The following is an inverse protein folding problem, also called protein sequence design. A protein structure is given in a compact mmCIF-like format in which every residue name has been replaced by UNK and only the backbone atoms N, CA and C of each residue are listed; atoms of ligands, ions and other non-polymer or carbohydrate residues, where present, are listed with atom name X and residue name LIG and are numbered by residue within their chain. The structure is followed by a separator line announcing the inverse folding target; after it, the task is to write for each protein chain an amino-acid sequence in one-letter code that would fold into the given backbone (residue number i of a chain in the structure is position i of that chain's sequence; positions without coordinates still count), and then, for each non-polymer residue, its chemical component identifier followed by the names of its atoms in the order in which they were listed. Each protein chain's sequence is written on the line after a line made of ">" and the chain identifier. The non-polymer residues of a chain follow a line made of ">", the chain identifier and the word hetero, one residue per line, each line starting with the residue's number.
data_IF_114038951584
#
_entry.id   IF_114038951584
#
_cell.length_a   1.000
_cell.length_b   1.000
_cell.length_c   1.000
_cell.angle_alpha   90.00
_cell.angle_beta   90.00
_cell.angle_gamma   90.00
#
_symmetry.space_group_name_H-M   'P 1'
#
loop_
_entity.id
_entity.type
_entity.pdbx_description
1 polymer ?
#
# COMPACT_ATOMS: atom_id res chain seq x y z
N UNK A 1 -6.45 -13.00 -31.47
CA UNK A 1 -6.10 -11.47 -31.19
C UNK A 1 -5.58 -11.68 -30.00
N UNK A 2 -4.28 -11.21 -29.77
CA UNK A 2 -3.36 -11.38 -27.74
C UNK A 2 -4.14 -10.89 -27.09
N UNK A 3 -4.05 -11.25 -25.80
CA UNK A 3 -5.23 -10.31 -24.62
C UNK A 3 -3.57 -9.86 -24.24
N UNK A 4 -3.79 -8.52 -24.45
CA UNK A 4 -2.63 -7.61 -23.50
C UNK A 4 -2.99 -7.38 -22.13
N UNK A 5 -2.18 -8.33 -21.59
CA UNK A 5 -2.29 -8.37 -20.20
C UNK A 5 -1.73 -6.62 -19.86
N UNK A 6 -3.05 -6.06 -19.32
CA UNK A 6 -2.14 -4.33 -18.58
C UNK A 6 -1.94 -5.12 -17.36
N UNK A 7 -0.41 -5.03 -17.66
CA UNK A 7 0.62 -5.23 -15.92
C UNK A 7 0.02 -3.89 -15.17
N UNK A 8 -0.71 -3.97 -14.05
CA UNK A 8 -0.92 -3.34 -13.13
C UNK A 8 0.58 -3.20 -12.48
N UNK A 9 0.98 -2.15 -12.53
CA UNK A 9 2.35 -1.46 -12.21
C UNK A 9 2.19 -1.53 -10.26
N UNK A 10 2.82 -2.86 -10.06
CA UNK A 10 3.50 -3.20 -8.57
C UNK A 10 4.23 -2.85 -8.01
N UNK A 11 4.32 -1.38 -7.13
CA UNK A 11 5.38 -0.71 -6.64
C UNK A 11 6.35 -2.09 -5.78
N UNK A 12 7.00 -2.90 -6.01
CA UNK A 12 7.43 -3.35 -4.55
C UNK A 12 8.98 -2.12 -4.01
N UNK A 13 8.51 -1.91 -2.74
CA UNK A 13 9.60 -0.57 -2.22
C UNK A 13 10.20 -1.67 -0.84
N UNK A 14 11.30 -1.34 -1.62
CA UNK A 14 12.54 -1.48 -0.10
C UNK A 14 12.97 -0.27 0.44
N UNK A 15 12.75 0.37 1.29
CA UNK A 15 13.61 1.72 1.76
C UNK A 15 14.99 1.00 2.29
N UNK A 16 15.72 0.88 1.20
CA UNK A 16 17.02 0.75 1.29
C UNK A 16 18.08 1.85 0.86
N UNK A 17 18.90 2.05 1.69
CA UNK A 17 20.27 3.03 1.83
C UNK A 17 21.29 2.62 -0.08
N UNK A 18 22.22 3.25 0.03
CA UNK A 18 22.67 3.11 -1.38
C UNK A 18 23.20 1.91 -1.50
N UNK A 19 22.79 1.12 -2.79
CA UNK A 19 22.96 0.01 -3.32
C UNK A 19 24.41 -0.14 -3.45
N UNK A 20 24.99 -1.30 -2.30
CA UNK A 20 26.05 -2.09 -2.24
C UNK A 20 26.00 -3.13 -3.21
N UNK A 21 27.01 -2.88 -4.69
CA UNK A 21 26.90 -4.21 -5.60
C UNK A 21 26.87 -5.50 -5.55
N UNK A 22 25.91 -5.88 -5.02
CA UNK A 22 26.09 -7.67 -4.77
C UNK A 22 25.09 -8.32 -3.70
N UNK A 23 24.33 -7.41 -3.15
CA UNK A 23 23.34 -7.96 -2.45
C UNK A 23 22.26 -7.60 -2.95
N UNK A 24 21.00 -8.98 -3.17
CA UNK A 24 19.62 -8.93 -3.34
C UNK A 24 19.28 -7.86 -2.24
N UNK A 25 18.37 -7.17 -2.73
CA UNK A 25 17.05 -6.07 -1.66
C UNK A 25 15.70 -6.83 -1.50
N UNK A 26 15.42 -6.87 0.01
CA UNK A 26 14.33 -7.41 0.15
C UNK A 26 13.12 -7.43 -1.17
N UNK A 27 12.81 -6.39 -1.25
CA UNK A 27 12.12 -6.64 -2.42
C UNK A 27 12.46 -7.08 -3.88
N UNK A 28 13.26 -7.26 -4.11
CA UNK A 28 14.26 -8.16 -5.19
C UNK A 28 13.25 -9.38 -4.82
N UNK A 29 14.08 -9.97 -3.53
CA UNK A 29 13.64 -11.58 -2.96
C UNK A 29 11.82 -11.78 -3.46
N UNK A 30 10.73 -10.46 -2.84
CA UNK A 30 9.55 -10.54 -2.95
C UNK A 30 9.14 -10.46 -4.37
N UNK A 31 10.03 -9.67 -5.56
CA UNK A 31 9.47 -10.18 -6.59
C UNK A 31 9.66 -11.33 -7.76
N UNK A 32 11.28 -11.84 -7.02
CA UNK A 32 11.31 -13.01 -7.89
C UNK A 32 10.48 -14.17 -6.85
N UNK A 33 10.23 -14.03 -5.89
CA UNK A 33 8.66 -15.16 -5.25
C UNK A 33 7.61 -14.86 -5.78
N UNK A 34 7.41 -13.99 -5.95
CA UNK A 34 6.25 -13.55 -6.61
C UNK A 34 6.27 -14.14 -8.70
N UNK A 35 7.33 -13.54 -9.03
CA UNK A 35 7.46 -14.34 -9.88
C UNK A 35 7.30 -15.80 -10.44
N UNK A 36 8.33 -16.48 -9.33
CA UNK A 36 8.72 -18.10 -9.50
C UNK A 36 7.11 -18.58 -9.04
N UNK A 37 5.83 -18.31 -8.00
CA UNK A 37 4.64 -18.47 -7.77
C UNK A 37 3.88 -18.41 -9.50
N UNK A 38 4.24 -17.62 -10.56
CA UNK A 38 3.42 -17.61 -11.62
C UNK A 38 3.93 -18.31 -12.22
N UNK A 39 5.52 -18.09 -12.55
CA UNK A 39 6.17 -19.75 -13.46
C UNK A 39 5.21 -21.15 -12.89
N UNK A 40 5.45 -21.64 -11.54
CA UNK A 40 4.54 -22.33 -11.40
C UNK A 40 3.31 -22.52 -11.59
N UNK A 41 2.12 -21.60 -11.86
CA UNK A 41 1.10 -21.76 -12.08
C UNK A 41 0.35 -21.33 -10.81
N UNK A 42 1.11 -21.14 -9.51
CA UNK A 42 0.21 -21.10 -8.35
C UNK A 42 -0.51 -19.53 -8.26
N UNK A 43 -1.27 -19.60 -7.29
CA UNK A 43 -2.30 -17.90 -7.09
C UNK A 43 -2.07 -18.08 -5.86
N UNK A 44 -1.96 -16.73 -5.01
CA UNK A 44 -2.22 -16.49 -3.54
C UNK A 44 -3.54 -16.06 -3.45
N UNK A 45 -3.74 -16.85 -2.09
CA UNK A 45 -5.34 -16.07 -1.76
C UNK A 45 -4.95 -14.81 -0.66
N UNK A 46 -5.92 -13.94 -0.83
CA UNK A 46 -5.54 -12.67 -0.28
C UNK A 46 -7.09 -12.51 1.07
N UNK A 47 -6.70 -11.64 2.14
CA UNK A 47 -7.80 -11.28 2.75
C UNK A 47 -7.48 -9.68 3.73
N UNK A 48 -8.49 -8.77 3.16
CA UNK A 48 -7.76 -7.44 3.58
C UNK A 48 -8.53 -7.18 5.38
N UNK A 49 -7.71 -6.76 6.19
CA UNK A 49 -7.73 -6.62 7.41
C UNK A 49 -7.86 -7.82 8.10
N UNK A 50 -7.43 -8.99 7.83
CA UNK A 50 -7.70 -10.23 8.49
C UNK A 50 -7.15 -10.26 9.85
N UNK A 51 -5.68 -9.72 10.46
CA UNK A 51 -5.43 -9.44 11.57
C UNK A 51 -5.82 -8.61 12.26
N UNK A 52 -6.68 -7.70 11.77
CA UNK A 52 -7.13 -6.16 12.37
C UNK A 52 -8.88 -6.48 13.14
N UNK A 53 -9.65 -6.96 12.16
CA UNK A 53 -11.25 -7.44 12.85
C UNK A 53 -11.63 -8.48 11.32
N UNK A 54 -13.01 -9.46 12.02
CA UNK A 54 -13.06 -10.35 11.57
C UNK A 54 -14.97 -9.80 12.11
N UNK A 55 -15.93 -10.94 11.02
CA UNK A 55 -16.89 -11.28 10.74
C UNK A 55 -17.37 -10.98 12.68
N UNK A 56 -16.96 -11.15 13.83
CA UNK A 56 -17.87 -11.23 15.37
C UNK A 56 -16.87 -10.89 16.17
N UNK A 57 -15.35 -10.46 15.51
CA UNK A 57 -14.10 -9.92 16.47
C UNK A 57 -13.87 -8.97 16.25
N UNK A 58 -12.80 -7.41 16.67
CA UNK A 58 -12.18 -6.85 16.47
C UNK A 58 -10.76 -6.89 17.64
N UNK A 59 -9.69 -6.76 16.92
CA UNK A 59 -8.38 -6.60 17.69
C UNK A 59 -8.06 -5.33 18.87
N UNK A 60 -8.08 -5.95 20.03
CA UNK A 60 -8.01 -5.01 21.23
C UNK A 60 -7.06 -3.78 21.29
N UNK A 61 -7.55 -2.61 21.72
CA UNK A 61 -6.24 -1.54 21.36
C UNK A 61 -5.19 -1.36 22.26
N UNK A 62 -5.28 -2.47 23.34
CA UNK A 62 -3.93 -3.37 23.99
C UNK A 62 -3.22 -4.48 23.57
N UNK A 63 -3.57 -4.57 22.02
CA UNK A 63 -3.26 -6.35 21.87
C UNK A 63 -1.84 -6.35 21.55
N UNK A 64 -0.46 -6.99 21.84
CA UNK A 64 0.47 -7.65 21.68
C UNK A 64 0.78 -8.80 20.65
N UNK A 65 -0.63 -9.41 20.07
CA UNK A 65 -0.38 -10.70 19.47
C UNK A 65 -1.25 -10.70 18.24
N UNK A 66 -1.15 -11.13 17.14
CA UNK A 66 -1.66 -10.38 15.74
C UNK A 66 -2.25 -11.87 14.96
N UNK A 67 -3.00 -12.81 15.71
CA UNK A 67 -3.26 -14.45 15.99
C UNK A 67 -4.40 -14.96 15.36
N UNK A 68 -5.04 -13.56 15.55
CA UNK A 68 -6.55 -14.32 15.48
C UNK A 68 -7.10 -13.64 13.68
N UNK A 69 -7.66 -14.53 12.99
CA UNK A 69 -7.91 -14.57 11.92
C UNK A 69 -9.18 -15.35 11.62
N UNK A 70 -10.09 -15.00 10.46
CA UNK A 70 -11.42 -15.57 10.23
C UNK A 70 -11.06 -16.96 9.46
N UNK A 71 -9.81 -16.47 8.46
CA UNK A 71 -9.95 -17.38 7.26
C UNK A 71 -8.78 -18.59 7.97
N UNK A 72 -7.70 -18.18 8.82
CA UNK A 72 -7.12 -19.42 9.78
C UNK A 72 -8.43 -20.08 10.55
N UNK A 73 -9.17 -19.65 11.23
CA UNK A 73 -10.31 -20.38 12.07
C UNK A 73 -11.41 -21.34 10.83
N UNK A 74 -11.38 -21.07 9.67
CA UNK A 74 -11.87 -21.65 8.68
C UNK A 74 -10.92 -22.70 8.20
N UNK A 75 -9.81 -22.43 7.77
CA UNK A 75 -8.66 -23.61 7.33
C UNK A 75 -7.93 -23.82 7.79
N UNK A 76 -7.53 -23.38 8.88
CA UNK A 76 -6.09 -23.93 9.76
C UNK A 76 -4.65 -23.14 9.01
N UNK A 77 -5.21 -22.31 8.34
CA UNK A 77 -4.17 -21.30 7.37
C UNK A 77 -4.13 -19.97 7.40
N UNK A 78 -3.42 -19.04 7.22
CA UNK A 78 -3.18 -17.70 7.27
C UNK A 78 -3.15 -17.25 5.71
N UNK A 79 -3.72 -16.12 5.36
CA UNK A 79 -3.94 -15.88 3.83
C UNK A 79 -2.75 -15.75 3.55
N UNK A 80 -2.50 -16.06 2.75
CA UNK A 80 -1.02 -15.61 1.75
C UNK A 80 -0.49 -14.23 1.47
N UNK A 81 -1.86 -13.85 1.57
CA UNK A 81 -1.25 -11.91 1.40
C UNK A 81 -2.63 -11.16 2.07
N UNK A 82 -2.20 -10.04 2.59
CA UNK A 82 -2.53 -9.35 4.00
C UNK A 82 -2.53 -8.15 3.43
N UNK A 83 -4.10 -7.62 3.49
CA UNK A 83 -4.27 -6.00 2.62
C UNK A 83 -4.49 -5.21 3.82
N UNK A 84 -3.95 -4.30 3.68
CA UNK A 84 -4.56 -3.01 4.50
C UNK A 84 -4.69 -1.80 3.64
N UNK A 85 -5.26 -0.45 4.02
CA UNK A 85 -5.28 0.61 3.85
C UNK A 85 -4.17 2.00 4.73
N UNK A 86 -3.68 2.84 4.11
CA UNK A 86 -2.98 3.96 4.56
C UNK A 86 -3.60 5.02 4.63
N UNK A 87 -5.51 5.21 4.12
CA UNK A 87 -5.69 6.16 3.69
C UNK A 87 -5.48 6.68 5.31
N UNK A 88 -5.82 7.92 5.72
CA UNK A 88 -5.61 8.98 6.95
C UNK A 88 -3.90 9.26 7.57
N UNK A 89 -3.54 8.73 6.70
CA UNK A 89 -2.14 8.97 7.44
C UNK A 89 -1.04 9.87 7.24
N UNK A 90 -1.83 10.73 6.28
CA UNK A 90 -1.64 12.15 5.36
C UNK A 90 -1.90 13.04 6.33
N UNK A 91 -2.92 13.35 7.75
CA UNK A 91 -3.91 13.98 8.27
C UNK A 91 -3.19 13.22 9.66
N UNK A 92 -2.02 12.56 9.66
CA UNK A 92 -1.52 12.08 11.07
C UNK A 92 -2.70 11.90 11.65
N UNK A 93 -3.28 10.92 11.53
CA UNK A 93 -4.33 10.37 12.53
C UNK A 93 -3.96 9.05 12.90
N UNK A 94 -4.74 8.94 14.39
CA UNK A 94 -3.88 7.46 14.77
C UNK A 94 -4.32 6.19 14.00
N UNK A 95 -5.00 5.77 13.48
CA UNK A 95 -5.68 5.08 12.79
C UNK A 95 -6.16 5.22 11.31
N UNK A 96 -6.32 4.23 10.62
CA UNK A 96 -6.58 4.61 8.98
C UNK A 96 -8.23 5.16 8.77
N UNK A 97 -9.18 4.96 7.62
CA UNK A 97 -10.25 4.98 7.82
C UNK A 97 -11.61 4.00 8.36
N UNK A 98 -10.61 2.83 8.04
CA UNK A 98 -11.14 1.71 9.17
C UNK A 98 -11.19 1.39 9.98
N UNK A 99 -10.09 2.70 11.01
CA UNK A 99 -10.25 2.63 12.12
C UNK A 99 -9.24 1.53 12.80
N UNK A 100 -8.12 0.87 11.47
CA UNK A 100 -7.08 0.14 12.24
C UNK A 100 -6.18 0.98 12.93
N UNK A 101 -5.76 0.72 13.90
CA UNK A 101 -4.19 2.06 14.51
C UNK A 101 -3.37 1.53 13.68
N UNK A 102 -2.62 2.64 13.44
CA UNK A 102 -1.31 2.25 12.90
C UNK A 102 0.06 1.46 13.06
N UNK A 103 -0.22 1.51 14.56
CA UNK A 103 1.00 0.94 15.47
C UNK A 103 0.44 -0.86 15.08
N UNK A 104 -0.82 -0.84 15.39
CA UNK A 104 -0.77 -2.29 15.36
C UNK A 104 -0.67 -2.29 13.70
N UNK A 105 -1.30 -1.71 12.66
CA UNK A 105 -0.63 -2.23 11.72
C UNK A 105 0.41 -2.55 11.23
N UNK A 106 1.34 -1.52 11.82
CA UNK A 106 2.98 -2.05 11.61
C UNK A 106 3.23 -3.18 11.95
N UNK A 107 2.68 -3.12 13.41
CA UNK A 107 2.94 -4.93 14.24
C UNK A 107 2.70 -5.83 13.74
N UNK A 108 1.44 -6.18 13.13
CA UNK A 108 0.91 -7.12 12.24
C UNK A 108 1.16 -7.39 11.07
N UNK A 109 2.00 -6.43 10.15
CA UNK A 109 2.44 -6.31 8.93
C UNK A 109 3.90 -7.76 9.25
N UNK A 110 4.76 -7.30 10.39
CA UNK A 110 5.37 -8.00 10.71
C UNK A 110 5.36 -9.09 11.23
N UNK A 111 4.43 -9.58 11.74
CA UNK A 111 3.87 -11.04 12.12
C UNK A 111 3.44 -11.54 11.28
N UNK A 112 2.70 -11.07 10.07
CA UNK A 112 2.54 -11.79 9.10
C UNK A 112 3.87 -11.84 8.06
N UNK A 113 4.70 -11.35 8.08
CA UNK A 113 6.11 -11.46 6.97
C UNK A 113 6.60 -12.79 7.81
N UNK A 114 6.57 -12.81 9.38
CA UNK A 114 7.65 -13.86 10.26
C UNK A 114 7.11 -15.01 10.41
N UNK A 115 5.65 -14.83 9.43
CA UNK A 115 4.52 -16.50 8.95
C UNK A 115 4.77 -16.82 7.62
N UNK A 116 5.49 -16.04 6.98
CA UNK A 116 6.06 -16.27 5.48
C UNK A 116 4.97 -15.67 4.73
N UNK A 117 4.06 -14.49 5.01
CA UNK A 117 3.30 -13.79 4.34
C UNK A 117 3.25 -12.85 3.64
N UNK A 118 2.70 -11.87 2.81
CA UNK A 118 3.38 -10.85 2.17
C UNK A 118 2.03 -10.24 2.17
N UNK A 119 2.63 -8.81 2.62
CA UNK A 119 1.21 -7.90 2.86
C UNK A 119 1.42 -6.69 1.89
N UNK A 120 0.16 -6.21 2.05
CA UNK A 120 -0.05 -5.25 0.38
C UNK A 120 -0.96 -4.11 1.01
N UNK A 121 -0.44 -2.91 1.14
CA UNK A 121 -1.05 -1.72 1.17
C UNK A 121 -1.44 -0.47 0.21
N UNK A 122 -3.05 -0.80 -0.19
CA UNK A 122 -3.59 0.59 -0.63
C UNK A 122 -3.39 1.80 -0.04
N UNK A 123 -3.94 2.83 -0.76
CA UNK A 123 -4.14 4.43 -0.12
C UNK A 123 -5.26 5.20 -0.58
N UNK A 124 -6.62 5.48 -0.21
CA UNK A 124 -7.44 6.09 -0.11
C UNK A 124 -7.12 7.86 0.47
N UNK A 125 -6.11 8.46 -0.43
CA UNK A 125 -5.63 9.49 0.95
C UNK A 125 -6.87 10.62 0.24
N UNK A 126 -7.01 11.36 1.16
CA UNK A 126 -8.07 12.70 1.22
C UNK A 126 -7.58 13.54 0.04
N UNK A 127 -8.89 14.52 -0.67
CA UNK A 127 -8.73 15.41 -1.42
C UNK A 127 -7.96 16.74 -1.36
N UNK A 128 -6.36 16.38 -1.59
CA UNK A 128 -5.72 17.45 -1.30
C UNK A 128 -6.29 19.23 -1.93
N UNK A 129 -7.11 19.29 -2.86
CA UNK A 129 -7.05 20.64 -3.65
C UNK A 129 -8.45 20.77 -2.51
N UNK A 130 -9.25 19.79 -2.32
CA UNK A 130 -11.02 20.27 -1.77
C UNK A 130 -10.84 20.32 -0.59
N UNK A 131 -9.87 19.19 0.28
CA UNK A 131 -10.15 18.78 1.76
C UNK A 131 -11.23 17.73 1.53
N UNK A 132 -12.06 17.53 0.94
CA UNK A 132 -12.56 16.28 0.53
C UNK A 132 -12.02 15.11 1.29
N UNK A 133 -12.70 13.57 1.13
CA UNK A 133 -12.29 12.02 1.27
C UNK A 133 -12.03 11.86 -0.14
N UNK A 134 -11.42 10.85 -0.58
CA UNK A 134 -10.71 9.82 -1.62
C UNK A 134 -12.14 9.73 -2.84
N UNK A 135 -13.68 9.79 -2.33
CA UNK A 135 -14.57 9.89 -3.21
C UNK A 135 -14.94 10.93 -3.57
N UNK A 136 -14.39 11.96 -3.10
CA UNK A 136 -14.44 13.83 -3.31
C UNK A 136 -14.32 13.99 -4.85
N UNK A 137 -15.24 13.83 -6.20
CA UNK A 137 -15.00 13.97 -7.33
C UNK A 137 -15.32 15.10 -7.66
N UNK A 138 -15.79 16.15 -7.06
CA UNK A 138 -16.14 17.61 -7.03
C UNK A 138 -15.38 18.29 -8.23
N UNK A 139 -13.87 17.90 -8.08
CA UNK A 139 -13.06 18.40 -9.40
C UNK A 139 -12.33 17.54 -10.07
N UNK A 140 -12.01 17.88 -11.42
CA UNK A 140 -10.67 17.33 -12.58
C UNK A 140 -9.74 18.33 -12.24
N UNK A 141 -9.63 18.75 -11.76
CA UNK A 141 -8.24 19.69 -11.35
C UNK A 141 -7.51 19.20 -10.12
N UNK A 142 -7.54 17.87 -9.51
CA UNK A 142 -7.18 17.55 -8.41
C UNK A 142 -5.42 16.86 -8.78
N UNK A 143 -5.75 15.80 -9.73
CA UNK A 143 -4.34 15.18 -10.15
C UNK A 143 -3.44 16.58 -10.75
N UNK A 144 -4.01 17.58 -11.90
CA UNK A 144 -3.36 18.49 -11.81
C UNK A 144 -2.04 19.54 -11.09
N UNK A 145 -3.13 19.52 -9.98
CA UNK A 145 -2.13 20.48 -8.31
C UNK A 145 -1.89 20.02 -8.00
N UNK A 146 -1.62 18.22 -7.57
CA UNK A 146 -0.26 17.79 -7.06
C UNK A 146 0.60 17.20 -7.61
N UNK A 147 0.79 17.71 -8.97
CA UNK A 147 2.12 17.27 -10.02
C UNK A 147 2.85 18.47 -9.80
N UNK A 148 4.24 17.67 -10.68
CA UNK A 148 5.09 18.83 -10.61
C UNK A 148 4.71 20.28 -11.19
N UNK A 149 5.13 21.62 -10.12
CA UNK A 149 4.64 22.77 -10.31
C UNK A 149 2.87 22.80 -10.18
N UNK A 150 2.49 22.01 -9.87
CA UNK A 150 1.29 22.21 -9.53
C UNK A 150 0.85 23.30 -8.17
N UNK A 151 -0.02 23.66 -7.59
CA UNK A 151 -0.22 24.63 -6.52
C UNK A 151 -0.49 23.82 -5.05
N UNK A 152 -0.70 22.61 -5.25
CA UNK A 152 -0.90 21.58 -4.44
C UNK A 152 0.44 20.66 -4.21
N UNK A 153 1.18 20.91 -5.30
CA UNK A 153 2.86 19.82 -5.46
C UNK A 153 3.81 19.80 -3.95
N UNK A 154 4.01 20.79 -3.52
CA UNK A 154 4.66 20.25 -2.00
C UNK A 154 3.70 20.38 -0.90
N UNK A 155 2.48 20.42 -1.02
CA UNK A 155 1.78 19.85 -0.06
C UNK A 155 1.68 18.14 0.21
N UNK A 156 1.57 17.62 -1.03
CA UNK A 156 1.21 16.74 -1.36
C UNK A 156 2.03 15.76 -1.38
N UNK A 157 3.75 16.19 -1.54
CA UNK A 157 4.44 15.37 -1.00
C UNK A 157 5.21 15.09 0.30
N UNK A 158 4.70 16.59 0.97
CA UNK A 158 4.46 15.82 2.64
C UNK A 158 3.58 14.35 2.99
N UNK A 159 2.68 14.45 2.13
CA UNK A 159 1.62 13.25 2.08
C UNK A 159 2.09 11.69 1.73
N UNK A 160 2.67 12.03 0.41
CA UNK A 160 3.62 11.08 0.09
C UNK A 160 4.88 10.66 1.52
N UNK A 161 5.68 11.82 1.61
CA UNK A 161 6.78 11.53 2.69
C UNK A 161 5.73 10.44 4.32
N UNK A 162 5.13 10.77 4.69
CA UNK A 162 4.31 10.29 6.01
C UNK A 162 3.90 8.71 5.24
N UNK A 163 3.53 8.49 4.06
CA UNK A 163 3.29 7.25 3.69
C UNK A 163 4.92 6.47 3.39
N UNK A 164 6.05 7.31 3.10
CA UNK A 164 7.00 6.28 2.58
C UNK A 164 7.24 6.04 4.25
N UNK A 165 7.81 6.81 5.45
CA UNK A 165 8.08 7.08 6.80
C UNK A 165 7.31 5.42 7.37
N UNK A 166 6.17 5.63 7.25
CA UNK A 166 5.11 4.26 7.61
C UNK A 166 5.89 3.15 7.30
N UNK A 167 5.79 2.97 5.90
CA UNK A 167 6.13 1.78 5.37
C UNK A 167 7.17 1.18 5.13
N UNK A 168 8.25 2.71 5.31
CA UNK A 168 9.95 2.26 5.86
C UNK A 168 10.13 1.71 6.91
N UNK A 169 9.04 1.91 8.47
CA UNK A 169 8.96 1.72 9.56
C UNK A 169 8.66 0.17 10.08
N UNK A 170 8.27 -0.53 8.52
CA UNK A 170 8.03 -1.70 8.94
C UNK A 170 9.07 -3.11 9.18
N UNK A 171 9.78 -2.96 10.45
CA UNK A 171 10.94 -3.53 10.45
C UNK A 171 10.92 -4.60 11.19
N UNK A 172 11.40 -5.86 11.32
CA UNK A 172 11.66 -7.02 12.36
C UNK A 172 12.18 -6.37 13.50
N UNK A 173 12.29 -7.44 14.41
CA UNK A 173 12.78 -7.38 15.44
C UNK A 173 14.43 -6.89 15.26
N UNK A 174 15.38 -7.26 15.07
CA UNK A 174 16.54 -7.19 14.64
C UNK A 174 16.88 -6.39 13.60
N UNK A 175 15.84 -5.14 12.84
CA UNK A 175 15.80 -3.96 12.05
C UNK A 175 16.31 -4.33 10.82
N UNK A 176 15.84 -5.60 10.13
CA UNK A 176 15.29 -5.65 8.56
C UNK A 176 13.97 -5.31 8.18
N UNK A 177 13.89 -4.68 7.22
CA UNK A 177 12.83 -3.95 6.50
C UNK A 177 12.18 -5.36 6.00
N UNK A 178 10.68 -5.14 6.37
CA UNK A 178 9.66 -6.30 5.77
C UNK A 178 9.30 -5.59 4.63
N UNK A 179 9.47 -6.38 3.31
CA UNK A 179 9.16 -6.23 2.19
C UNK A 179 7.34 -6.25 1.75
N UNK A 180 6.98 -5.14 1.65
CA UNK A 180 5.71 -4.58 1.00
C UNK A 180 5.29 -4.75 -0.55
N UNK A 181 3.84 -4.93 -0.59
CA UNK A 181 3.43 -4.38 -2.06
C UNK A 181 3.04 -3.23 -1.74
N UNK A 182 2.77 -1.86 -2.12
CA UNK A 182 2.37 -0.34 -2.19
C UNK A 182 1.37 -0.35 -3.25
N UNK A 183 0.12 -0.46 -3.06
CA UNK A 183 -0.91 -0.52 -4.09
C UNK A 183 -1.44 0.98 -4.58
N UNK A 184 -1.22 2.22 -4.17
CA UNK A 184 -1.68 3.42 -4.62
C UNK A 184 -2.49 3.57 -5.72
N UNK A 185 -3.24 4.63 -5.88
CA UNK A 185 -4.06 4.57 -7.59
C UNK A 185 -4.80 3.74 -7.84
N UNK A 186 -5.15 2.85 -7.04
CA UNK A 186 -5.98 2.03 -7.29
C UNK A 186 -7.53 1.98 -8.30
N UNK A 187 -7.99 1.19 -9.27
CA UNK A 187 -9.03 0.79 -9.48
C UNK A 187 -9.47 2.21 -10.24
N UNK A 188 -8.65 2.94 -11.10
CA UNK A 188 -8.67 4.01 -11.47
C UNK A 188 -9.67 4.31 -12.56
N UNK A 189 -9.64 3.04 -13.28
CA UNK A 189 -11.16 2.82 -14.12
C UNK A 189 -12.90 2.66 -13.85
N UNK A 190 -12.77 2.80 -12.10
CA UNK A 190 -14.04 2.92 -11.71
C UNK A 190 -14.55 4.44 -11.66
N UNK A 191 -13.60 5.72 -12.13
CA UNK A 191 -13.83 6.95 -11.69
C UNK A 191 -14.21 7.69 -10.63
N UNK A 192 -14.99 6.78 -9.30
CA UNK A 192 -15.47 7.13 -7.98
C UNK A 192 -14.26 7.74 -6.98
N UNK A 193 -12.86 7.90 -7.28
CA UNK A 193 -11.92 8.78 -6.82
C UNK A 193 -11.40 9.70 -7.70
N UNK A 194 -11.03 10.60 -7.21
CA UNK A 194 -10.38 11.90 -7.25
C UNK A 194 -9.19 11.77 -7.91
N UNK A 195 -8.44 10.50 -8.34
CA UNK A 195 -7.52 10.11 -9.15
C UNK A 195 -8.13 9.09 -10.46
N UNK A 196 -9.15 9.26 -10.10
CA UNK A 196 -10.06 7.82 -11.78
C UNK A 196 -9.89 8.96 -12.88
N UNK A 197 -10.50 7.55 -13.51
CA UNK A 197 -10.17 8.22 -15.07
C UNK A 197 -11.15 8.98 -15.83
N UNK A 198 -11.62 9.39 -15.16
CA UNK A 198 -12.10 11.05 -15.54
C UNK A 198 -12.53 12.03 -14.83
N UNK A 199 -11.65 11.74 -14.05
CA UNK A 199 -11.15 13.35 -13.22
C UNK A 199 -9.51 13.59 -13.28
N UNK A 200 -8.89 13.30 -14.55
CA UNK A 200 -7.60 13.28 -14.81
C UNK A 200 -7.41 12.76 -16.69
N UNK A 201 -6.51 13.56 -17.45
CA UNK A 201 -5.85 12.89 -18.30
C UNK A 201 -5.22 11.32 -18.13
N UNK A 202 -4.83 10.45 -19.40
CA UNK A 202 -4.07 9.66 -19.09
C UNK A 202 -2.43 10.04 -18.62
N UNK A 203 -2.02 11.45 -19.37
CA UNK A 203 -0.37 11.43 -19.34
C UNK A 203 -0.86 12.36 -17.53
N UNK A 204 -1.56 13.22 -17.08
CA UNK A 204 -1.67 13.14 -15.99
C UNK A 204 -1.44 12.02 -14.73
N UNK A 205 -2.44 10.86 -15.16
CA UNK A 205 -2.24 9.77 -14.25
C UNK A 205 -1.12 8.56 -14.28
N UNK A 206 -0.59 8.85 -15.75
CA UNK A 206 0.98 8.11 -15.84
C UNK A 206 2.22 9.12 -15.06
N UNK A 207 2.09 10.19 -14.86
CA UNK A 207 3.03 11.53 -14.43
C UNK A 207 2.31 11.16 -12.74
N UNK A 208 1.33 11.11 -12.38
CA UNK A 208 1.23 11.16 -10.94
C UNK A 208 1.73 9.25 -10.72
N UNK A 209 1.57 8.86 -10.94
CA UNK A 209 2.52 7.11 -10.76
C UNK A 209 4.05 7.04 -10.83
N UNK A 210 4.26 7.69 -12.55
CA UNK A 210 5.90 8.23 -11.95
C UNK A 210 6.60 9.30 -10.42
N UNK A 211 6.02 10.19 -10.43
CA UNK A 211 5.91 10.82 -9.61
C UNK A 211 5.93 10.20 -8.23
N UNK A 212 4.88 9.23 -7.63
CA UNK A 212 4.93 8.59 -6.57
C UNK A 212 6.10 7.45 -6.40
N UNK A 213 6.43 6.92 -7.85
CA UNK A 213 7.48 5.52 -7.91
C UNK A 213 8.53 6.41 -7.64
N UNK A 214 8.80 7.41 -8.27
CA UNK A 214 10.67 8.04 -8.18
C UNK A 214 11.02 8.45 -6.72
N UNK A 215 9.79 9.37 -5.94
CA UNK A 215 9.64 9.44 -4.59
C UNK A 215 10.01 8.49 -3.67
N UNK A 216 9.35 7.23 -3.76
CA UNK A 216 9.35 6.18 -2.97
C UNK A 216 10.94 4.89 -2.86
N UNK A 217 11.15 5.05 -4.45
CA UNK A 217 12.47 4.90 -4.65
C UNK A 217 13.97 5.13 -4.27
N UNK A 218 13.88 6.64 -3.99
CA UNK A 218 15.06 7.55 -3.79
C UNK A 218 14.91 7.83 -2.69
N UNK A 219 14.06 7.93 -1.45
CA UNK A 219 14.06 7.98 -0.29
C UNK A 219 13.87 6.83 0.95
#
# INVERSE_FOLDING_TARGET
>A
KPITMIAAAIAIISCGGPKESGSQTPADALLDRLTGLVDEGKIMFGHQDDLMYGHSWKLADDATEYVQSDVFATCGQYPAIYGMDLGGIEMDWPANLDKNRFDHMRASAVAHHERGGITTFSWHPRNPLTGGDAWDVSSDQVVASILPGGEKHEYFMTWLAKAADFLGSIKTADGQTVPVIWRPWHEHTGSWFWWGQKLCTTEQYKALWQMTYDYMVNE
#
